data_IF_091983381861
#
_entry.id   IF_091983381861
#
_cell.length_a   1.000
_cell.length_b   1.000
_cell.length_c   1.000
_cell.angle_alpha   90.00
_cell.angle_beta   90.00
_cell.angle_gamma   90.00
#
_symmetry.space_group_name_H-M   'P 1'
#
loop_
_entity.id
_entity.type
_entity.pdbx_description
1 polymer ?
#
# COMPACT_ATOMS: atom_id res chain seq x y z
N UNK A 1 -11.25 -26.71 -21.65
CA UNK A 1 -10.09 -26.03 -20.98
C UNK A 1 -9.81 -24.13 -21.49
N UNK A 2 -9.96 -24.16 -22.45
CA UNK A 2 -9.71 -22.46 -22.83
C UNK A 2 -10.48 -21.90 -22.20
N UNK A 3 -12.03 -22.40 -21.75
CA UNK A 3 -12.82 -20.98 -21.09
C UNK A 3 -12.77 -20.95 -19.19
N UNK A 4 -11.96 -21.84 -19.18
CA UNK A 4 -11.36 -22.08 -17.83
C UNK A 4 -10.26 -21.10 -17.51
N UNK A 5 -9.21 -20.97 -18.84
CA UNK A 5 -8.09 -20.20 -18.62
C UNK A 5 -8.47 -18.94 -18.84
N UNK A 6 -9.16 -18.32 -19.52
CA UNK A 6 -9.74 -17.41 -19.48
C UNK A 6 -10.50 -16.53 -18.49
N UNK A 7 -11.43 -17.14 -18.09
CA UNK A 7 -11.67 -16.74 -16.88
C UNK A 7 -10.80 -16.59 -15.41
N UNK A 8 -9.82 -17.14 -15.76
CA UNK A 8 -9.12 -17.52 -14.38
C UNK A 8 -7.64 -16.29 -14.48
N UNK A 9 -8.02 -16.00 -16.08
CA UNK A 9 -7.00 -14.91 -16.47
C UNK A 9 -7.66 -13.41 -16.49
N UNK A 10 -9.03 -13.44 -16.96
CA UNK A 10 -10.19 -11.97 -16.67
C UNK A 10 -9.66 -12.02 -15.08
N UNK A 11 -10.10 -12.75 -14.43
CA UNK A 11 -9.98 -12.50 -12.91
C UNK A 11 -8.48 -12.11 -12.92
N UNK A 12 -7.82 -12.86 -12.51
CA UNK A 12 -6.52 -12.66 -12.49
C UNK A 12 -5.95 -11.02 -12.91
N UNK A 13 -6.58 -10.28 -13.93
CA UNK A 13 -6.17 -9.17 -14.04
C UNK A 13 -7.23 -8.08 -13.74
N UNK A 14 -8.41 -8.17 -13.80
CA UNK A 14 -9.85 -7.81 -13.46
C UNK A 14 -9.53 -7.31 -12.12
N UNK A 15 -9.76 -8.09 -11.15
CA UNK A 15 -10.04 -8.32 -9.72
C UNK A 15 -8.17 -7.36 -9.35
N UNK A 16 -7.04 -7.37 -9.73
CA UNK A 16 -6.07 -6.06 -9.50
C UNK A 16 -6.63 -4.86 -9.65
N UNK A 17 -6.85 -4.69 -11.17
CA UNK A 17 -7.12 -2.97 -11.68
C UNK A 17 -8.58 -2.49 -10.82
N UNK A 18 -9.61 -3.71 -10.04
CA UNK A 18 -10.33 -3.15 -9.81
C UNK A 18 -9.78 -3.05 -8.34
N UNK A 19 -8.96 -3.67 -7.63
CA UNK A 19 -8.43 -3.22 -6.11
C UNK A 19 -7.95 -1.99 -6.16
N UNK A 20 -7.01 -1.77 -7.24
CA UNK A 20 -6.66 -0.20 -7.60
C UNK A 20 -7.19 0.59 -7.60
N UNK A 21 -7.96 0.79 -8.05
CA UNK A 21 -8.88 1.63 -8.58
C UNK A 21 -10.08 1.67 -7.35
N UNK A 22 -10.90 0.52 -6.59
CA UNK A 22 -11.48 0.80 -5.53
C UNK A 22 -10.93 1.08 -3.88
N UNK A 23 -9.83 0.66 -3.90
CA UNK A 23 -9.23 1.19 -2.37
C UNK A 23 -8.00 1.44 -2.75
N UNK A 24 -6.88 1.72 -3.85
CA UNK A 24 -5.77 1.99 -4.16
C UNK A 24 -5.61 3.35 -3.96
N UNK A 25 -5.94 3.50 -5.47
CA UNK A 25 -6.08 4.99 -5.93
C UNK A 25 -6.53 6.44 -4.68
N UNK A 26 -7.18 5.89 -3.60
CA UNK A 26 -7.56 7.21 -3.32
C UNK A 26 -6.88 7.06 -1.56
N UNK A 27 -6.73 5.88 -1.59
CA UNK A 27 -5.78 5.95 -0.30
C UNK A 27 -4.06 6.25 -0.52
N UNK A 28 -3.74 5.81 -2.04
CA UNK A 28 -2.22 6.50 -2.52
C UNK A 28 -2.26 7.90 -2.60
N UNK A 29 -3.15 8.51 -3.15
CA UNK A 29 -3.71 10.10 -3.31
C UNK A 29 -3.36 10.94 -1.70
N UNK A 30 -3.79 9.73 -0.97
CA UNK A 30 -4.09 10.99 0.44
C UNK A 30 -2.91 10.82 1.42
N UNK A 31 -2.10 9.13 0.93
CA UNK A 31 -1.19 9.56 2.04
C UNK A 31 0.21 9.98 1.16
N UNK A 32 0.53 10.77 2.20
CA UNK A 32 2.04 11.38 1.92
C UNK A 32 2.00 12.73 0.72
N UNK A 33 1.03 12.81 0.24
CA UNK A 33 0.98 13.71 -0.75
C UNK A 33 1.07 15.16 -0.67
N UNK A 34 0.14 15.19 0.58
CA UNK A 34 0.21 16.72 1.05
C UNK A 34 0.59 16.89 2.83
N UNK A 35 1.38 17.75 2.98
CA UNK A 35 1.94 17.95 4.07
C UNK A 35 0.47 19.31 4.67
N UNK A 36 0.01 18.83 6.14
CA UNK A 36 -1.23 19.37 6.93
C UNK A 36 -0.69 21.11 6.24
N UNK A 37 -1.65 21.71 6.47
CA UNK A 37 -1.71 23.42 6.16
C UNK A 37 -0.99 23.73 6.89
N UNK A 38 -0.03 24.75 6.89
CA UNK A 38 1.01 25.41 8.02
C UNK A 38 1.67 24.50 8.88
N UNK A 39 2.22 23.28 8.33
CA UNK A 39 3.15 21.92 8.96
C UNK A 39 4.65 23.30 9.29
N UNK A 40 5.18 23.67 7.65
CA UNK A 40 6.19 24.29 7.90
C UNK A 40 6.04 25.76 8.73
N UNK A 41 5.47 26.24 8.42
CA UNK A 41 5.12 27.84 9.03
C UNK A 41 4.82 27.27 10.66
N UNK A 42 4.19 26.33 11.16
CA UNK A 42 4.33 26.20 12.94
C UNK A 42 5.66 25.61 13.25
N UNK A 43 6.42 24.86 12.46
CA UNK A 43 7.75 24.53 12.82
C UNK A 43 9.05 25.50 12.12
N UNK A 44 8.73 26.93 11.66
CA UNK A 44 9.81 27.43 11.12
C UNK A 44 10.42 26.54 10.13
N UNK A 45 10.09 25.94 9.45
CA UNK A 45 10.43 25.26 8.56
C UNK A 45 10.41 25.41 7.38
N UNK A 46 11.79 25.23 6.10
CA UNK A 46 11.59 25.70 4.73
C UNK A 46 10.95 24.89 3.34
N UNK A 47 10.75 25.41 2.21
CA UNK A 47 9.82 23.97 1.38
C UNK A 47 10.96 22.92 0.98
N UNK A 48 12.55 23.36 1.41
CA UNK A 48 13.47 22.04 1.27
C UNK A 48 13.41 20.92 2.37
N UNK A 49 12.90 21.50 3.72
CA UNK A 49 12.85 20.50 4.51
C UNK A 49 11.92 19.39 4.66
N UNK A 50 10.45 19.75 3.86
CA UNK A 50 9.40 19.08 3.31
C UNK A 50 9.95 17.72 2.94
N UNK A 51 10.26 17.88 2.20
CA UNK A 51 11.32 16.56 1.76
C UNK A 51 11.91 15.51 2.37
N UNK A 52 12.78 16.23 3.51
CA UNK A 52 13.27 15.53 4.60
C UNK A 52 12.61 14.60 5.47
N UNK A 53 11.24 15.90 5.79
CA UNK A 53 10.78 15.21 6.70
C UNK A 53 9.69 14.08 6.13
N UNK A 54 9.35 13.94 5.22
CA UNK A 54 8.34 12.83 3.67
C UNK A 54 9.40 11.95 3.88
N UNK A 55 10.90 11.86 3.82
CA UNK A 55 11.73 10.81 3.62
C UNK A 55 11.98 10.03 5.18
N UNK A 56 12.08 10.84 6.35
CA UNK A 56 11.93 10.24 7.57
C UNK A 56 11.15 9.53 7.80
N UNK A 57 9.60 10.00 7.74
CA UNK A 57 8.26 9.42 7.57
C UNK A 57 8.28 8.29 6.69
N UNK A 58 8.62 8.58 5.37
CA UNK A 58 8.65 6.87 4.59
C UNK A 58 9.32 5.87 5.07
N UNK A 59 10.80 6.10 5.52
CA UNK A 59 11.66 4.95 5.69
C UNK A 59 11.37 4.83 7.31
N UNK A 60 10.06 5.50 8.33
CA UNK A 60 10.35 5.12 9.48
C UNK A 60 11.41 5.48 10.37
N UNK A 61 12.48 6.21 9.79
CA UNK A 61 13.44 6.54 10.54
C UNK A 61 13.98 7.80 12.02
N UNK A 62 14.47 7.90 12.56
CA UNK A 62 15.13 9.56 13.39
C UNK A 62 15.48 10.36 12.11
N UNK A 63 14.78 11.71 12.28
CA UNK A 63 15.43 12.34 11.01
C UNK A 63 16.47 12.99 11.80
N UNK A 64 17.69 13.18 10.80
CA UNK A 64 19.30 13.59 10.78
C UNK A 64 19.29 15.06 11.78
N UNK A 65 18.28 15.78 11.29
CA UNK A 65 18.37 17.05 11.66
C UNK A 65 17.29 16.84 12.70
N UNK A 66 17.73 17.49 14.25
CA UNK A 66 16.54 17.36 15.56
C UNK A 66 15.49 18.71 15.03
N UNK A 67 15.68 20.04 14.54
CA UNK A 67 14.53 20.82 14.21
C UNK A 67 13.51 20.28 13.15
N UNK A 68 13.86 19.40 12.59
CA UNK A 68 12.81 18.62 11.91
C UNK A 68 12.17 17.46 12.32
N UNK A 69 12.24 17.24 13.55
CA UNK A 69 11.88 15.88 14.17
C UNK A 69 10.53 16.18 15.01
N UNK A 70 10.16 17.60 15.58
CA UNK A 70 8.63 17.54 15.81
C UNK A 70 7.55 17.75 14.49
N UNK A 71 7.98 18.50 13.59
CA UNK A 71 7.61 18.32 12.19
C UNK A 71 6.65 16.43 11.80
N UNK A 72 7.85 15.83 11.74
CA UNK A 72 8.01 14.51 11.22
C UNK A 72 6.88 13.86 12.48
N UNK A 73 7.14 13.90 13.93
CA UNK A 73 5.95 13.63 14.65
C UNK A 73 4.52 13.91 14.48
N UNK A 74 4.07 15.14 14.07
CA UNK A 74 3.07 15.50 13.79
C UNK A 74 2.56 15.28 12.09
N UNK A 75 3.21 15.63 11.56
CA UNK A 75 2.72 14.56 10.13
C UNK A 75 2.41 12.92 9.67
N UNK A 76 3.43 12.41 10.72
CA UNK A 76 3.19 10.88 10.85
C UNK A 76 1.80 10.79 11.54
N UNK A 77 2.03 11.28 13.12
CA UNK A 77 0.75 10.90 13.36
C UNK A 77 -0.46 11.72 13.25
N UNK A 78 -0.96 13.00 12.39
CA UNK A 78 -1.75 13.19 11.62
C UNK A 78 -2.08 11.88 10.65
N UNK A 79 -1.09 11.44 9.64
CA UNK A 79 -1.31 10.78 9.03
C UNK A 79 -1.37 9.26 9.48
N UNK A 80 -1.38 8.79 10.40
CA UNK A 80 -1.95 7.62 10.94
C UNK A 80 -3.22 7.82 11.62
N UNK A 81 -3.50 8.83 11.96
CA UNK A 81 -4.69 9.10 12.53
C UNK A 81 -6.07 9.16 11.42
N UNK A 82 -5.63 10.06 10.34
CA UNK A 82 -6.35 9.65 9.29
C UNK A 82 -6.34 8.09 8.13
N UNK A 83 -5.54 7.57 8.54
CA UNK A 83 -5.25 5.96 7.87
C UNK A 83 -6.35 5.31 8.99
N UNK A 84 -6.29 5.20 9.78
CA UNK A 84 -7.08 4.60 11.24
C UNK A 84 -8.50 5.13 11.36
N UNK A 85 -8.60 6.45 10.82
CA UNK A 85 -10.38 6.94 10.61
C UNK A 85 -10.13 6.47 9.62
N UNK A 86 -10.18 6.00 8.27
CA UNK A 86 -10.30 5.87 7.02
C UNK A 86 -11.06 4.68 7.24
N UNK A 87 -10.12 3.51 8.06
CA UNK A 87 -10.03 2.26 8.19
C UNK A 87 -11.20 2.09 9.04
N UNK A 88 -12.04 3.11 9.88
CA UNK A 88 -12.89 2.30 11.04
C UNK A 88 -14.48 2.95 9.88
N UNK A 89 -14.46 4.00 9.27
CA UNK A 89 -15.42 4.52 8.35
C UNK A 89 -15.45 3.74 7.22
N UNK A 90 -14.45 2.72 6.41
CA UNK A 90 -15.04 2.07 5.27
C UNK A 90 -14.70 0.58 5.31
N UNK A 91 -15.55 -0.05 6.49
CA UNK A 91 -15.52 -1.31 7.52
C UNK A 91 -15.50 -2.46 5.97
N UNK A 92 -16.51 -1.72 4.69
CA UNK A 92 -17.06 -2.60 3.78
C UNK A 92 -15.97 -2.46 2.78
N UNK A 93 -15.29 -1.98 3.07
CA UNK A 93 -13.51 -2.03 1.72
C UNK A 93 -12.32 -2.68 2.35
N UNK A 94 -12.62 -2.72 3.63
CA UNK A 94 -12.07 -4.10 4.39
C UNK A 94 -11.89 -5.42 3.71
N UNK A 95 -13.53 -5.50 4.41
CA UNK A 95 -14.14 -6.90 3.41
C UNK A 95 -13.94 -7.28 1.93
N UNK A 96 -14.12 -5.68 1.06
CA UNK A 96 -13.75 -6.18 -0.30
C UNK A 96 -12.30 -6.42 -1.09
N UNK A 97 -11.29 -5.48 0.00
CA UNK A 97 -10.30 -6.16 -0.31
C UNK A 97 -9.55 -7.09 0.30
N UNK A 98 -9.90 -7.65 1.76
CA UNK A 98 -9.98 -8.96 1.83
C UNK A 98 -10.45 -10.31 0.98
N UNK A 99 -11.56 -9.81 0.63
CA UNK A 99 -12.32 -10.82 -0.86
C UNK A 99 -11.35 -10.49 -1.78
N UNK A 100 -10.82 -9.64 -2.21
CA UNK A 100 -9.95 -9.45 -3.40
C UNK A 100 -8.61 -10.04 -3.30
N UNK A 101 -7.76 -9.70 -2.03
CA UNK A 101 -6.66 -10.68 -1.66
C UNK A 101 -6.54 -12.35 -1.67
N UNK A 102 -7.90 -12.61 -0.76
CA UNK A 102 -8.17 -14.07 -1.03
C UNK A 102 -8.58 -14.54 -2.38
N UNK A 103 -9.00 -13.88 -3.09
CA UNK A 103 -8.88 -14.39 -4.58
C UNK A 103 -7.65 -13.90 -5.69
N UNK A 104 -7.48 -13.30 -4.75
CA UNK A 104 -5.77 -13.21 -5.75
C UNK A 104 -4.63 -14.43 -5.26
N UNK A 105 -4.88 -14.77 -3.95
CA UNK A 105 -3.96 -16.00 -3.50
C UNK A 105 -4.71 -17.58 -3.86
N UNK A 106 -6.23 -17.26 -4.31
CA UNK A 106 -6.40 -18.44 -4.75
C UNK A 106 -5.93 -18.66 -6.07
N UNK A 107 -6.24 -17.59 -6.68
CA UNK A 107 -5.64 -17.40 -8.72
C UNK A 107 -4.07 -17.85 -8.45
N UNK A 108 -3.15 -17.32 -7.54
CA UNK A 108 -2.10 -17.56 -7.68
C UNK A 108 -1.71 -19.09 -7.27
N UNK A 109 -2.05 -19.95 -6.26
CA UNK A 109 -2.48 -21.23 -5.83
C UNK A 109 -2.76 -21.87 -6.77
N UNK A 110 -3.52 -21.28 -7.65
CA UNK A 110 -4.14 -22.23 -9.15
C UNK A 110 -3.32 -22.46 -10.00
N UNK A 111 -2.46 -20.96 -9.93
CA UNK A 111 -1.52 -20.95 -11.43
C UNK A 111 -0.46 -21.69 -10.64
N UNK A 112 0.33 -21.65 -9.71
CA UNK A 112 1.03 -22.89 -9.55
C UNK A 112 0.48 -24.05 -9.54
N UNK A 113 -0.20 -24.84 -9.31
CA UNK A 113 -0.57 -26.26 -9.43
C UNK A 113 -0.56 -26.34 -10.90
N UNK A 114 -1.28 -26.14 -11.75
CA UNK A 114 -1.41 -25.63 -13.16
C UNK A 114 0.12 -25.81 -14.19
N UNK A 115 1.31 -24.89 -13.26
CA UNK A 115 2.23 -24.84 -13.93
C UNK A 115 3.23 -26.12 -13.01
N UNK A 116 2.74 -26.89 -12.27
CA UNK A 116 4.26 -28.06 -11.80
C UNK A 116 2.86 -28.81 -12.65
N UNK A 117 1.72 -29.14 -12.85
CA UNK A 117 1.00 -30.39 -13.40
C UNK A 117 0.80 -30.53 -15.61
N UNK A 118 1.03 -29.16 -15.96
CA UNK A 118 1.23 -28.90 -17.26
C UNK A 118 3.09 -29.34 -17.82
N UNK A 119 3.56 -29.05 -16.99
CA UNK A 119 5.29 -29.18 -17.01
C UNK A 119 5.70 -28.09 -17.83
N UNK A 120 4.90 -27.08 -18.14
CA UNK A 120 5.71 -25.82 -18.44
C UNK A 120 5.10 -24.38 -18.24
N UNK A 121 6.01 -23.88 -17.85
CA UNK A 121 5.58 -22.09 -17.23
C UNK A 121 5.70 -21.04 -18.51
N UNK A 122 4.35 -21.34 -19.14
CA UNK A 122 4.14 -20.65 -20.44
C UNK A 122 3.71 -19.07 -19.89
N UNK A 123 3.72 -18.04 -21.25
CA UNK A 123 3.74 -16.46 -20.48
C UNK A 123 2.81 -16.10 -19.67
N UNK A 124 1.09 -17.26 -19.51
CA UNK A 124 -0.02 -16.77 -19.28
C UNK A 124 0.43 -17.27 -17.38
N UNK A 125 0.98 -18.30 -17.30
CA UNK A 125 1.90 -18.69 -15.76
C UNK A 125 2.16 -17.29 -15.20
N UNK A 126 3.39 -16.75 -15.87
CA UNK A 126 4.24 -15.73 -15.66
C UNK A 126 3.39 -14.11 -15.49
N UNK A 127 2.43 -14.38 -16.23
CA UNK A 127 1.26 -13.69 -15.72
C UNK A 127 0.29 -13.01 -14.89
N UNK A 128 -0.20 -14.00 -14.47
CA UNK A 128 -0.90 -14.66 -12.94
C UNK A 128 -0.15 -14.59 -12.46
N UNK A 129 1.07 -14.88 -12.34
CA UNK A 129 2.21 -14.88 -11.18
C UNK A 129 2.47 -13.19 -10.79
N UNK A 130 2.86 -12.79 -11.71
CA UNK A 130 2.95 -11.08 -11.73
C UNK A 130 2.03 -10.45 -11.23
N UNK A 131 0.63 -10.56 -11.73
CA UNK A 131 -0.47 -9.54 -11.19
C UNK A 131 -0.89 -10.12 -9.66
N UNK A 132 -0.85 -11.62 -9.67
CA UNK A 132 -1.38 -12.00 -8.31
C UNK A 132 -0.76 -11.38 -7.16
N UNK A 133 0.91 -11.14 -7.24
CA UNK A 133 2.06 -10.52 -6.38
C UNK A 133 2.07 -9.38 -6.65
N UNK A 134 1.59 -8.41 -7.27
CA UNK A 134 1.43 -7.42 -7.33
C UNK A 134 0.30 -6.70 -6.38
N UNK A 135 -0.85 -7.49 -6.79
CA UNK A 135 -2.13 -7.14 -5.95
C UNK A 135 -1.75 -7.49 -4.64
N UNK A 136 -1.28 -8.78 -3.94
CA UNK A 136 -0.57 -8.53 -2.81
C UNK A 136 0.28 -8.11 -1.97
N UNK A 137 1.36 -7.49 -2.75
CA UNK A 137 2.07 -6.44 -2.40
C UNK A 137 1.20 -5.39 -2.31
N UNK A 138 0.69 -4.42 -3.35
CA UNK A 138 -0.21 -3.17 -2.47
C UNK A 138 -1.52 -3.56 -1.77
N UNK A 139 -2.06 -4.19 -1.93
CA UNK A 139 -3.10 -4.53 -0.45
C UNK A 139 -2.66 -5.02 0.99
N UNK A 140 -1.97 -5.37 0.97
CA UNK A 140 -1.23 -6.14 2.12
C UNK A 140 -0.36 -5.75 2.55
N UNK A 141 1.24 -5.88 1.68
CA UNK A 141 2.65 -5.54 2.13
C UNK A 141 2.70 -3.72 2.56
N UNK A 142 2.27 -3.23 1.43
CA UNK A 142 2.25 -1.67 1.41
C UNK A 142 1.56 -0.91 2.53
N UNK A 143 0.46 -1.36 2.83
CA UNK A 143 -0.47 -0.11 3.74
C UNK A 143 0.69 -0.91 5.38
N UNK A 144 0.78 -2.28 5.51
CA UNK A 144 1.38 -2.48 7.12
C UNK A 144 2.29 -2.14 6.86
N UNK A 145 3.60 -1.91 5.63
CA UNK A 145 4.88 -0.98 6.07
C UNK A 145 4.69 0.21 6.26
N UNK A 146 3.81 0.79 5.37
CA UNK A 146 3.80 2.74 5.70
C UNK A 146 2.46 2.62 7.23
N UNK A 147 2.24 1.72 7.79
CA UNK A 147 1.89 1.55 9.16
C UNK A 147 2.99 1.88 10.26
N UNK A 148 3.66 0.71 9.84
CA UNK A 148 4.94 0.37 10.82
C UNK A 148 5.89 1.10 10.25
N UNK A 149 6.22 1.73 9.29
CA UNK A 149 6.64 3.24 9.36
C UNK A 149 6.55 4.65 10.22
N UNK A 150 4.98 4.69 9.72
CA UNK A 150 4.83 5.30 10.14
C UNK A 150 4.63 5.64 12.08
N UNK A 151 4.60 4.75 12.48
CA UNK A 151 4.64 4.35 14.17
C UNK A 151 6.11 4.23 14.19
N UNK A 152 7.17 3.83 13.41
CA UNK A 152 8.42 3.98 13.82
C UNK A 152 9.18 5.54 13.66
N UNK A 153 8.34 6.19 12.86
CA UNK A 153 8.45 7.60 12.73
C UNK A 153 8.19 8.38 14.00
N UNK A 154 7.06 7.88 14.44
CA UNK A 154 6.58 9.13 15.76
C UNK A 154 7.44 8.20 16.87
N UNK A 155 7.68 7.21 17.12
CA UNK A 155 8.48 6.30 18.50
C UNK A 155 9.67 7.14 18.18
N UNK A 156 10.24 7.01 16.86
CA UNK A 156 12.17 7.69 16.45
C UNK A 156 12.28 9.14 17.17
N UNK A 157 11.33 9.71 16.88
CA UNK A 157 11.54 11.29 16.19
C UNK A 157 10.50 12.29 17.74
N UNK A 158 9.77 11.13 18.41
CA UNK A 158 9.63 11.81 19.58
C UNK A 158 10.83 12.12 20.88
#
# INVERSE_FOLDING_TARGET
>A
MALWIVISLAVAVLAPLTAFFVGGRRFWATVGERAPDGLLERHGLEAGDTLAVQRAMARGRRAEEPRIRPAVVEWAGSTLAAVEESERLHARRRAVAAALTALGAVALVLAVVLGLTDGGAGGGFWLVVVLSLGLLLNLVVLPRVLRRNLRRAVSSNA
#
